data_IF_889744856452
#
_entry.id   IF_889744856452
#
_cell.length_a   1.000
_cell.length_b   1.000
_cell.length_c   1.000
_cell.angle_alpha   90.00
_cell.angle_beta   90.00
_cell.angle_gamma   90.00
#
_symmetry.space_group_name_H-M   'P 1'
#
loop_
_entity.id
_entity.type
_entity.pdbx_description
1 polymer ?
#
# COMPACT_ATOMS: atom_id res chain seq x y z
N UNK A 1 5.21 90.11 -7.54
CA UNK A 1 5.41 89.28 -6.87
C UNK A 1 4.45 88.48 -6.76
N UNK A 2 4.72 87.52 -7.51
CA UNK A 2 3.96 85.77 -7.22
C UNK A 2 2.93 85.79 -7.32
N UNK A 3 2.71 84.46 -8.71
CA UNK A 3 2.93 83.45 -9.38
C UNK A 3 2.43 82.38 -8.44
N UNK A 4 1.21 81.79 -8.44
CA UNK A 4 1.51 80.16 -8.69
C UNK A 4 -0.31 79.86 -9.02
N UNK A 5 -0.32 78.93 -9.83
CA UNK A 5 -0.74 78.31 -10.38
C UNK A 5 -0.82 76.66 -9.71
N UNK A 6 -2.24 75.90 -9.16
CA UNK A 6 -1.99 74.75 -8.73
C UNK A 6 -3.09 73.94 -9.91
N UNK A 7 -2.07 73.33 -10.70
CA UNK A 7 -2.80 72.11 -11.34
C UNK A 7 -3.00 70.73 -10.18
N UNK A 8 -3.87 70.17 -9.97
CA UNK A 8 -4.36 69.11 -9.14
C UNK A 8 -4.50 68.03 -10.02
N UNK A 9 -3.42 67.73 -10.81
CA UNK A 9 -3.58 66.37 -11.26
C UNK A 9 -3.77 65.05 -10.36
N UNK A 10 -5.40 64.47 -10.45
CA UNK A 10 -5.39 63.39 -9.87
C UNK A 10 -4.89 61.78 -10.08
N UNK A 11 -4.27 61.24 -9.37
CA UNK A 11 -4.15 59.99 -10.36
C UNK A 11 -5.01 59.13 -9.38
N UNK A 12 -5.35 58.14 -10.04
CA UNK A 12 -6.78 57.59 -9.28
C UNK A 12 -5.77 56.29 -9.50
N UNK A 13 -4.19 55.74 -8.66
CA UNK A 13 -3.88 54.22 -8.69
C UNK A 13 -5.38 53.56 -8.23
N UNK A 14 -5.77 52.77 -9.35
CA UNK A 14 -6.88 51.61 -9.27
C UNK A 14 -5.26 50.35 -8.44
N UNK A 15 -5.30 50.43 -7.45
CA UNK A 15 -4.53 49.73 -7.17
C UNK A 15 -5.36 47.88 -7.11
N UNK A 16 -5.59 47.43 -8.02
CA UNK A 16 -5.93 45.94 -8.36
C UNK A 16 -5.10 45.17 -7.43
N UNK A 17 -5.54 45.45 -5.82
CA UNK A 17 -4.77 44.08 -4.62
C UNK A 17 -5.47 43.05 -5.15
N UNK A 18 -4.26 42.46 -5.99
CA UNK A 18 -4.34 40.68 -5.66
C UNK A 18 -4.36 40.41 -4.23
N UNK A 19 -5.35 39.49 -3.84
CA UNK A 19 -5.14 38.99 -2.31
C UNK A 19 -3.65 38.05 -2.81
N UNK A 20 -3.01 38.93 -1.89
CA UNK A 20 -1.59 38.08 -2.04
C UNK A 20 -2.60 36.76 -0.66
N UNK A 21 -2.51 35.61 -1.48
CA UNK A 21 -2.83 34.57 -0.47
C UNK A 21 -2.16 34.67 0.74
N UNK A 22 -2.33 34.14 1.99
CA UNK A 22 -2.46 33.98 2.74
C UNK A 22 -1.23 32.69 2.88
N UNK A 23 -0.37 32.12 2.69
CA UNK A 23 -0.07 30.81 2.89
C UNK A 23 0.18 30.75 3.68
N UNK A 24 0.11 29.82 4.20
CA UNK A 24 0.44 28.86 5.99
C UNK A 24 1.45 28.01 5.39
N UNK A 25 2.43 27.85 6.37
CA UNK A 25 3.12 26.03 6.84
C UNK A 25 2.54 25.16 6.90
N UNK A 26 2.34 24.31 5.90
CA UNK A 26 1.09 23.26 6.07
C UNK A 26 2.22 22.31 7.22
N UNK A 27 3.51 21.68 6.53
CA UNK A 27 3.84 20.56 7.21
C UNK A 27 5.76 21.21 7.18
N UNK A 28 6.32 20.97 8.69
CA UNK A 28 7.50 20.89 8.45
C UNK A 28 8.23 19.12 9.27
N UNK A 29 8.92 18.67 8.30
CA UNK A 29 10.55 17.93 8.56
C UNK A 29 11.12 18.11 9.85
N UNK A 30 10.70 17.61 10.92
CA UNK A 30 12.11 17.50 12.59
C UNK A 30 12.87 16.51 11.24
N UNK A 31 13.99 17.02 11.67
CA UNK A 31 15.61 16.38 11.13
C UNK A 31 15.42 14.95 12.04
N UNK A 32 15.49 13.88 11.09
CA UNK A 32 15.50 12.59 11.51
C UNK A 32 17.06 11.94 10.91
N UNK A 33 18.01 11.32 11.98
CA UNK A 33 19.16 10.80 11.92
C UNK A 33 19.36 10.22 10.73
N UNK A 34 18.41 9.22 10.45
CA UNK A 34 18.37 8.49 9.11
C UNK A 34 18.74 8.75 8.11
N UNK A 35 18.10 9.71 7.69
CA UNK A 35 17.94 10.67 6.12
C UNK A 35 18.96 11.39 5.91
N UNK A 36 19.57 11.51 5.59
CA UNK A 36 20.87 12.28 5.30
C UNK A 36 20.29 12.60 3.61
N UNK A 37 20.12 14.09 3.70
CA UNK A 37 19.65 15.20 2.74
C UNK A 37 20.89 15.41 1.49
N UNK A 38 20.78 15.04 0.18
CA UNK A 38 21.38 15.60 -0.81
C UNK A 38 21.64 17.45 -0.87
N UNK A 39 23.19 17.48 -1.09
CA UNK A 39 23.27 19.13 -1.11
C UNK A 39 23.47 19.44 -2.86
N UNK A 40 23.24 18.53 -3.91
CA UNK A 40 22.68 18.33 -5.12
C UNK A 40 21.17 19.44 -5.50
N UNK A 41 21.49 19.82 -6.48
CA UNK A 41 20.19 20.57 -6.81
C UNK A 41 19.33 19.35 -7.81
N UNK A 42 18.35 19.15 -7.48
CA UNK A 42 17.28 18.18 -8.35
C UNK A 42 17.12 19.09 -9.37
N UNK A 43 16.62 18.03 -10.61
CA UNK A 43 16.65 18.56 -12.07
C UNK A 43 15.22 19.42 -11.81
N UNK A 44 14.82 20.42 -12.22
CA UNK A 44 13.72 21.58 -12.23
C UNK A 44 12.67 20.77 -13.30
N UNK A 45 13.00 20.38 -14.15
CA UNK A 45 12.03 19.75 -15.57
C UNK A 45 11.85 18.23 -15.02
N UNK A 46 12.20 17.67 -14.47
CA UNK A 46 11.98 16.37 -13.64
C UNK A 46 10.17 16.41 -13.61
N UNK A 47 9.01 15.28 -14.67
CA UNK A 47 8.27 15.18 -13.88
C UNK A 47 8.34 14.38 -12.86
N UNK A 48 7.29 14.94 -12.08
CA UNK A 48 7.23 13.99 -10.40
C UNK A 48 5.31 13.47 -10.37
N UNK A 49 5.19 12.69 -10.20
CA UNK A 49 4.02 12.20 -9.77
C UNK A 49 3.67 12.74 -8.34
N UNK A 50 2.37 13.72 -8.19
CA UNK A 50 2.22 14.05 -6.91
C UNK A 50 0.71 13.97 -6.37
N UNK A 51 0.18 13.91 -5.62
CA UNK A 51 -1.07 13.56 -5.00
C UNK A 51 -1.07 14.37 -3.98
N UNK A 52 -2.22 14.87 -3.26
CA UNK A 52 -2.71 15.70 -1.96
C UNK A 52 -3.92 14.36 -1.74
N UNK A 53 -3.46 14.21 -0.75
CA UNK A 53 -4.49 13.46 0.89
C UNK A 53 -4.91 14.72 1.04
N UNK A 54 -6.50 14.25 0.82
CA UNK A 54 -7.31 15.46 1.44
C UNK A 54 -8.17 14.69 2.73
N UNK A 55 -8.78 15.75 3.96
CA UNK A 55 -8.71 15.49 5.32
C UNK A 55 -10.29 14.35 5.25
N UNK A 56 -10.17 13.22 5.89
CA UNK A 56 -11.52 12.65 5.97
C UNK A 56 -12.70 13.00 6.83
N UNK A 57 -13.59 12.62 6.35
CA UNK A 57 -14.55 12.57 7.10
C UNK A 57 -14.86 11.49 8.43
N UNK A 58 -15.51 11.83 9.94
CA UNK A 58 -15.92 10.87 10.41
C UNK A 58 -14.52 10.28 10.91
N UNK A 59 -13.13 10.51 11.25
CA UNK A 59 -12.47 10.06 11.53
C UNK A 59 -11.99 9.44 13.05
N UNK A 60 -13.21 10.84 13.80
CA UNK A 60 -13.24 10.48 15.21
C UNK A 60 -14.32 9.28 16.14
N UNK A 61 -15.31 9.14 14.33
CA UNK A 61 -15.95 7.85 14.54
C UNK A 61 -15.49 6.62 14.35
N UNK A 62 -14.08 6.58 13.71
CA UNK A 62 -13.67 5.51 13.53
C UNK A 62 -13.76 4.04 13.98
N UNK A 63 -13.45 4.51 15.39
CA UNK A 63 -13.40 3.29 16.71
C UNK A 63 -14.81 3.20 16.69
N UNK A 64 -15.43 3.64 16.85
CA UNK A 64 -17.19 3.46 17.07
C UNK A 64 -17.87 2.68 15.62
N UNK A 65 -17.33 2.87 14.47
CA UNK A 65 -17.69 2.62 13.69
C UNK A 65 -17.20 1.18 13.48
N UNK A 66 -15.98 0.70 13.85
CA UNK A 66 -15.46 -0.44 13.57
C UNK A 66 -15.78 -1.38 14.77
N UNK A 67 -16.06 -1.03 15.79
CA UNK A 67 -16.37 -1.90 16.69
C UNK A 67 -18.36 -2.05 16.65
N UNK A 68 -18.53 -1.37 16.04
CA UNK A 68 -20.57 -1.66 16.16
C UNK A 68 -20.14 -3.00 15.12
N UNK A 69 -19.25 -2.95 13.77
CA UNK A 69 -19.53 -4.55 13.27
C UNK A 69 -18.14 -5.56 13.76
N UNK A 70 -17.75 -5.14 15.10
CA UNK A 70 -16.42 -6.31 15.02
C UNK A 70 -16.54 -6.76 16.39
N UNK A 71 -17.30 -6.06 17.14
CA UNK A 71 -17.53 -6.56 18.89
C UNK A 71 -18.59 -7.31 18.66
N UNK A 72 -19.03 -8.39 19.62
CA UNK A 72 -19.60 -9.69 19.68
C UNK A 72 -21.17 -9.81 19.87
N UNK A 73 -20.73 -8.27 21.02
CA UNK A 73 -21.91 -8.29 21.50
C UNK A 73 -23.44 -6.97 20.84
N UNK A 74 -22.27 -6.08 19.67
CA UNK A 74 -23.09 -5.18 18.48
C UNK A 74 -24.49 -6.00 18.19
N UNK A 75 -25.29 -5.23 17.99
CA UNK A 75 -26.44 -5.68 17.32
C UNK A 75 -26.18 -5.74 15.75
N UNK A 76 -24.84 -5.03 15.24
CA UNK A 76 -24.54 -5.11 14.14
C UNK A 76 -23.10 -5.84 13.64
N UNK A 77 -22.59 -7.16 14.81
CA UNK A 77 -21.64 -7.94 14.67
C UNK A 77 -21.26 -9.25 13.45
N UNK A 78 -20.53 -8.92 12.91
CA UNK A 78 -20.34 -9.11 11.75
C UNK A 78 -20.89 -8.98 9.97
N UNK A 79 -21.76 -7.46 10.32
CA UNK A 79 -22.21 -7.14 9.38
C UNK A 79 -21.34 -5.52 8.93
N UNK A 80 -20.08 -6.22 8.47
CA UNK A 80 -18.99 -5.43 7.93
C UNK A 80 -19.59 -4.68 6.41
N UNK A 81 -18.95 -3.34 6.53
CA UNK A 81 -18.89 -2.67 5.34
C UNK A 81 -18.52 -2.88 3.87
N UNK A 82 -18.97 -2.65 3.04
CA UNK A 82 -18.50 -2.37 1.54
C UNK A 82 -17.67 -1.77 1.52
N UNK A 83 -16.75 -1.32 0.55
CA UNK A 83 -15.50 -0.54 0.00
C UNK A 83 -16.46 0.49 -0.35
N UNK A 84 -17.56 1.02 -1.02
CA UNK A 84 -18.35 1.64 -1.32
C UNK A 84 -18.79 2.32 0.35
N UNK A 85 -19.34 1.61 1.11
CA UNK A 85 -20.11 2.47 2.42
C UNK A 85 -18.46 2.97 3.20
N UNK A 86 -17.75 2.25 3.06
CA UNK A 86 -16.04 2.94 3.51
C UNK A 86 -15.87 4.40 2.72
N UNK A 87 -16.09 4.08 1.88
CA UNK A 87 -15.87 5.53 0.54
C UNK A 87 -16.70 6.22 1.46
N UNK A 88 -18.33 6.39 1.40
CA UNK A 88 -19.12 7.10 1.97
C UNK A 88 -19.09 7.84 3.20
N UNK A 89 -18.84 7.19 4.15
CA UNK A 89 -18.20 7.31 5.82
C UNK A 89 -17.42 7.92 5.42
N UNK A 90 -15.86 7.79 5.39
CA UNK A 90 -14.78 8.75 5.17
C UNK A 90 -14.40 9.96 4.16
N UNK A 91 -14.58 9.31 2.97
CA UNK A 91 -14.50 10.67 2.13
C UNK A 91 -14.42 12.47 2.36
N UNK A 92 -13.75 12.79 2.02
CA UNK A 92 -13.71 14.28 2.43
C UNK A 92 -15.24 14.49 1.36
N UNK A 93 -15.85 16.21 1.94
CA UNK A 93 -16.54 16.63 1.19
C UNK A 93 -16.39 17.59 -0.37
N UNK A 94 -17.21 17.31 -1.26
CA UNK A 94 -17.36 17.82 -2.34
C UNK A 94 -16.42 18.84 -2.78
N UNK A 95 -16.96 19.57 -1.69
CA UNK A 95 -16.65 21.34 -1.89
C UNK A 95 -15.24 20.76 -1.67
N UNK A 96 -14.37 20.38 -1.01
CA UNK A 96 -13.08 20.01 -0.48
C UNK A 96 -12.47 19.59 -1.82
N UNK A 97 -12.76 19.07 -2.18
CA UNK A 97 -12.05 18.18 -3.79
C UNK A 97 -11.89 19.64 -4.64
N UNK A 98 -13.10 19.66 -4.79
CA UNK A 98 -13.50 21.00 -5.84
C UNK A 98 -12.47 21.88 -5.57
N UNK A 99 -12.19 22.43 -4.54
CA UNK A 99 -11.56 23.31 -3.94
C UNK A 99 -9.87 23.38 -4.14
N UNK A 100 -9.68 22.16 -4.13
CA UNK A 100 -7.92 21.64 -4.44
C UNK A 100 -8.00 21.72 -5.91
N UNK A 101 -9.22 20.99 -6.43
CA UNK A 101 -9.00 20.48 -7.72
C UNK A 101 -8.60 21.89 -8.56
N UNK A 102 -9.84 22.84 -8.33
CA UNK A 102 -9.48 24.07 -9.20
C UNK A 102 -8.16 25.22 -8.74
N UNK A 103 -7.94 24.97 -7.45
CA UNK A 103 -6.61 25.51 -7.02
C UNK A 103 -5.63 24.78 -8.10
N UNK A 104 -5.32 23.83 -8.36
CA UNK A 104 -4.46 23.02 -9.40
C UNK A 104 -4.26 23.32 -10.57
N UNK A 105 -6.32 23.70 -11.09
CA UNK A 105 -6.21 24.08 -12.47
C UNK A 105 -5.58 25.81 -12.30
N UNK A 106 -6.12 26.44 -11.50
CA UNK A 106 -5.58 27.78 -12.09
C UNK A 106 -4.42 28.31 -11.43
N UNK A 107 -3.55 27.02 -11.09
CA UNK A 107 -1.70 27.49 -10.99
C UNK A 107 -1.25 26.84 -12.30
N UNK A 108 -2.25 25.82 -13.39
CA UNK A 108 -1.98 25.54 -14.34
C UNK A 108 -1.61 23.89 -14.74
N UNK A 109 -2.27 23.20 -13.89
CA UNK A 109 -2.26 21.76 -13.96
C UNK A 109 -3.71 21.46 -14.43
N UNK A 110 -3.77 21.09 -15.38
CA UNK A 110 -5.18 20.75 -15.94
C UNK A 110 -5.79 19.60 -16.22
N UNK A 111 -4.42 18.38 -15.92
CA UNK A 111 -4.86 17.26 -15.60
C UNK A 111 -4.71 16.54 -14.09
N UNK A 112 -5.91 16.60 -13.52
CA UNK A 112 -6.03 16.09 -12.74
C UNK A 112 -6.89 14.95 -12.00
N UNK A 113 -6.51 14.17 -11.42
CA UNK A 113 -7.44 13.13 -11.38
C UNK A 113 -7.98 12.69 -10.46
N UNK A 114 -9.38 11.97 -9.59
CA UNK A 114 -9.59 11.73 -8.30
C UNK A 114 -9.93 10.19 -8.10
N UNK A 115 -9.52 9.40 -7.41
CA UNK A 115 -9.45 8.09 -7.29
C UNK A 115 -11.28 8.03 -6.70
N UNK A 116 -11.15 6.64 -6.64
CA UNK A 116 -12.59 6.20 -6.17
C UNK A 116 -12.89 5.89 -4.63
N UNK A 117 -11.77 6.17 -3.97
CA UNK A 117 -11.97 6.47 -2.41
C UNK A 117 -12.16 8.06 -1.77
N UNK A 118 -11.64 8.98 -3.43
CA UNK A 118 -11.74 10.30 -3.01
C UNK A 118 -11.16 10.95 -1.74
N UNK A 119 -10.70 10.22 -1.30
CA UNK A 119 -9.60 10.85 -0.21
C UNK A 119 -8.12 11.31 -0.80
N UNK A 120 -8.08 11.77 -2.32
CA UNK A 120 -6.63 12.07 -2.85
C UNK A 120 -7.29 12.48 -4.08
N UNK A 121 -6.39 13.80 -4.43
CA UNK A 121 -6.64 14.51 -5.68
C UNK A 121 -4.77 13.99 -5.94
N UNK A 122 -4.87 13.56 -7.45
CA UNK A 122 -3.55 13.24 -8.15
C UNK A 122 -3.10 14.13 -9.48
N UNK A 123 -2.30 13.86 -9.35
CA UNK A 123 -1.50 15.05 -10.99
C UNK A 123 -0.24 14.77 -11.23
N UNK A 124 0.55 15.18 -12.12
CA UNK A 124 2.01 15.56 -12.63
C UNK A 124 1.86 16.82 -12.80
N UNK A 125 3.14 17.21 -12.51
CA UNK A 125 4.11 18.82 -12.25
C UNK A 125 5.13 18.00 -12.50
N UNK A 126 6.11 19.34 -12.97
CA UNK A 126 7.52 19.36 -13.20
C UNK A 126 8.09 19.58 -11.69
N UNK A 127 9.53 18.91 -11.20
CA UNK A 127 10.08 19.52 -9.92
C UNK A 127 9.73 21.14 -9.37
N UNK A 128 10.13 22.32 -10.41
CA UNK A 128 10.34 23.50 -10.52
C UNK A 128 8.54 23.77 -10.20
N UNK A 129 7.53 23.40 -10.84
CA UNK A 129 6.12 23.60 -10.87
C UNK A 129 5.78 23.19 -9.16
N UNK A 130 6.24 21.94 -9.13
CA UNK A 130 5.56 21.67 -7.27
C UNK A 130 6.46 22.83 -6.56
N UNK A 131 7.80 22.92 -6.75
CA UNK A 131 8.23 24.43 -5.77
C UNK A 131 7.72 25.41 -5.64
N UNK A 132 7.56 25.69 -6.72
CA UNK A 132 6.22 27.46 -7.08
C UNK A 132 4.76 27.03 -6.46
N UNK A 133 4.44 25.48 -6.55
CA UNK A 133 3.46 25.70 -6.09
C UNK A 133 2.95 25.23 -4.48
N UNK A 134 3.81 24.76 -4.08
CA UNK A 134 4.21 24.36 -2.45
C UNK A 134 5.41 25.36 -1.67
N UNK A 135 5.88 26.01 -2.43
CA UNK A 135 6.92 27.38 -1.70
C UNK A 135 7.83 26.65 -0.72
N UNK A 136 8.28 25.59 -1.90
CA UNK A 136 9.52 24.58 -1.17
C UNK A 136 10.62 24.66 -2.07
N UNK A 137 11.63 23.55 -1.90
CA UNK A 137 12.53 22.99 -2.35
C UNK A 137 12.65 21.72 -1.96
N UNK A 138 13.01 21.38 -3.38
CA UNK A 138 12.29 19.36 -3.07
C UNK A 138 14.05 19.05 -2.91
N UNK A 139 14.72 18.07 -2.56
CA UNK A 139 16.43 17.43 -1.81
C UNK A 139 15.93 16.02 -2.63
N UNK A 140 16.98 15.09 -3.08
CA UNK A 140 17.01 13.95 -2.43
C UNK A 140 17.19 13.69 -1.38
N UNK A 141 16.83 12.66 -0.63
CA UNK A 141 17.01 12.32 0.61
C UNK A 141 17.67 10.55 0.45
N UNK A 142 18.35 10.13 1.43
CA UNK A 142 18.99 9.10 1.16
C UNK A 142 18.84 8.21 2.90
N UNK A 143 18.08 7.18 3.28
CA UNK A 143 18.26 6.38 4.04
C UNK A 143 19.39 5.67 4.40
N UNK A 144 20.04 6.31 5.50
CA UNK A 144 21.69 5.81 5.45
C UNK A 144 21.63 4.29 6.33
N UNK A 145 20.61 3.35 6.24
CA UNK A 145 20.21 1.71 6.70
C UNK A 145 20.07 1.22 5.63
N UNK A 146 19.77 1.46 4.40
CA UNK A 146 19.27 0.83 3.17
C UNK A 146 20.17 1.57 2.29
N UNK A 147 20.10 2.92 2.26
CA UNK A 147 20.43 3.48 0.52
C UNK A 147 19.69 3.91 -0.48
N UNK A 148 18.34 3.91 0.11
CA UNK A 148 17.43 4.13 -0.46
C UNK A 148 16.88 5.78 -0.99
N UNK A 149 16.85 6.57 -1.83
CA UNK A 149 16.87 7.41 -2.33
C UNK A 149 14.99 7.73 -2.65
N UNK A 150 14.93 9.23 -1.77
CA UNK A 150 13.32 9.85 -2.44
C UNK A 150 13.45 11.18 -2.12
N UNK A 151 12.94 11.90 -3.35
CA UNK A 151 12.46 12.80 -3.79
C UNK A 151 11.62 13.54 -2.34
N UNK A 152 11.93 14.88 -1.86
CA UNK A 152 11.45 15.56 -0.50
C UNK A 152 11.53 16.70 -0.46
N UNK A 153 10.73 17.06 0.32
CA UNK A 153 11.17 18.76 1.43
C UNK A 153 11.62 18.80 2.71
N UNK A 154 11.71 19.70 3.26
CA UNK A 154 12.19 19.46 4.61
C UNK A 154 11.10 20.67 5.11
N UNK A 155 10.09 21.36 4.38
CA UNK A 155 8.81 21.91 4.93
C UNK A 155 7.95 22.85 3.16
N UNK A 156 6.79 22.60 3.58
CA UNK A 156 5.80 23.14 2.38
C UNK A 156 4.79 23.99 3.02
N UNK A 157 4.36 25.01 1.97
CA UNK A 157 3.09 25.86 2.78
C UNK A 157 2.62 25.65 1.79
N UNK A 158 0.79 26.14 1.79
CA UNK A 158 -0.19 25.91 1.10
C UNK A 158 -0.99 27.36 1.24
N UNK A 159 -1.54 27.90 0.59
CA UNK A 159 -2.95 28.85 0.76
C UNK A 159 -3.64 28.76 1.68
N UNK A 160 -4.15 29.45 2.68
CA UNK A 160 -4.81 28.95 3.82
C UNK A 160 -5.95 27.92 3.85
N UNK A 161 -6.87 28.79 3.12
CA UNK A 161 -8.11 28.09 2.39
C UNK A 161 -7.99 26.15 1.68
N UNK A 162 -6.80 25.75 1.58
CA UNK A 162 -6.37 24.74 1.03
C UNK A 162 -5.33 24.08 1.99
N UNK A 163 -4.81 24.48 2.31
CA UNK A 163 -3.68 24.50 4.13
C UNK A 163 -5.34 23.50 4.87
N UNK A 164 -6.75 24.01 5.23
CA UNK A 164 -7.78 23.98 5.99
C UNK A 164 -8.34 22.29 5.71
N UNK A 165 -8.42 22.03 4.19
CA UNK A 165 -8.69 20.89 3.62
C UNK A 165 -7.60 19.86 3.51
N UNK A 166 -6.58 20.02 3.42
CA UNK A 166 -5.71 19.03 2.96
C UNK A 166 -5.07 18.57 3.89
N UNK A 167 -4.65 17.50 4.31
CA UNK A 167 -3.76 16.76 4.98
C UNK A 167 -2.66 16.36 5.29
N UNK A 168 -1.96 16.23 3.80
CA UNK A 168 -0.77 16.07 3.45
C UNK A 168 -0.50 16.17 1.98
N UNK A 169 0.52 16.82 1.78
CA UNK A 169 1.35 16.29 0.09
C UNK A 169 2.19 14.92 -0.07
N UNK A 170 2.36 14.62 -1.25
CA UNK A 170 3.30 13.36 -1.73
C UNK A 170 3.47 13.83 -3.02
N UNK A 171 5.26 13.76 -3.53
CA UNK A 171 5.92 13.55 -2.40
C UNK A 171 6.15 14.85 -1.86
N UNK A 172 6.61 15.42 -0.04
CA UNK A 172 7.26 16.37 0.34
C UNK A 172 7.49 15.70 1.59
N UNK A 173 7.23 16.10 2.57
CA UNK A 173 7.59 15.70 4.07
C UNK A 173 7.21 13.95 3.97
N UNK A 174 6.08 13.49 3.57
CA UNK A 174 5.87 11.76 3.45
C UNK A 174 6.91 11.33 2.33
N UNK A 175 8.06 10.13 3.43
CA UNK A 175 8.82 9.39 2.33
C UNK A 175 8.35 8.04 1.93
N UNK A 176 7.80 8.33 0.53
CA UNK A 176 7.99 6.90 -0.19
C UNK A 176 9.31 6.82 -0.11
N UNK A 177 10.14 5.30 -0.04
CA UNK A 177 11.36 5.28 -0.39
C UNK A 177 11.63 4.62 -2.17
N UNK A 178 12.37 5.33 -3.20
CA UNK A 178 12.76 5.14 -4.27
C UNK A 178 13.92 3.53 -3.69
N UNK A 179 13.75 2.60 -3.75
CA UNK A 179 15.43 1.87 -3.58
C UNK A 179 15.70 1.34 -5.01
N UNK A 180 16.79 1.37 -5.34
CA UNK A 180 17.97 0.42 -6.30
C UNK A 180 18.43 -0.66 -5.23
N UNK A 181 18.50 -1.98 -5.91
CA UNK A 181 19.06 -3.19 -5.60
C UNK A 181 20.09 -3.25 -5.00
N UNK A 182 20.05 -4.13 -3.78
CA UNK A 182 21.15 -5.34 -3.91
C UNK A 182 20.79 -6.23 -3.74
N UNK A 183 21.53 -7.33 -4.07
CA UNK A 183 21.02 -9.10 -3.74
C UNK A 183 21.17 -9.23 -2.64
N UNK A 184 19.72 -10.28 -1.95
CA UNK A 184 19.98 -10.59 -0.72
C UNK A 184 20.60 -12.25 -1.00
N UNK A 185 21.95 -12.00 -0.56
CA UNK A 185 22.37 -13.58 -0.51
C UNK A 185 21.93 -14.36 0.41
N UNK A 186 20.95 -15.35 -0.04
CA UNK A 186 20.05 -16.65 0.74
C UNK A 186 21.56 -17.39 1.87
N UNK A 187 21.30 -17.41 3.08
CA UNK A 187 22.02 -19.06 3.87
C UNK A 187 21.46 -20.10 3.43
N UNK A 188 22.38 -21.08 3.34
CA UNK A 188 21.26 -22.58 2.98
C UNK A 188 21.24 -22.64 4.51
N UNK A 189 20.35 -23.19 4.53
CA UNK A 189 19.18 -23.62 5.87
C UNK A 189 20.20 -25.27 6.21
N UNK A 190 20.68 -25.13 7.14
CA UNK A 190 20.94 -26.23 8.28
C UNK A 190 19.97 -26.88 8.33
N UNK A 191 19.54 -28.12 7.76
CA UNK A 191 18.15 -28.83 8.36
C UNK A 191 18.68 -30.02 8.75
N UNK A 192 18.78 -30.09 10.19
CA UNK A 192 19.22 -31.44 11.27
C UNK A 192 17.84 -32.59 10.69
N UNK A 193 18.52 -33.77 10.47
CA UNK A 193 17.98 -34.85 10.04
C UNK A 193 16.71 -35.13 11.39
N UNK A 194 15.57 -36.00 11.31
CA UNK A 194 14.53 -35.81 11.56
C UNK A 194 14.56 -37.31 12.26
N UNK A 195 14.89 -37.37 13.76
CA UNK A 195 15.20 -38.97 14.41
C UNK A 195 13.54 -39.70 13.97
N UNK A 196 13.97 -40.85 13.37
CA UNK A 196 12.99 -41.89 12.67
C UNK A 196 12.21 -42.35 14.24
N UNK A 197 10.72 -42.59 13.85
CA UNK A 197 9.88 -43.59 15.16
C UNK A 197 8.95 -42.61 16.15
N UNK A 198 8.90 -41.16 16.39
CA UNK A 198 8.24 -40.63 17.32
C UNK A 198 7.12 -40.58 16.43
N UNK A 199 5.89 -40.64 18.00
CA UNK A 199 4.24 -41.05 17.60
C UNK A 199 3.88 -39.53 18.06
N UNK A 200 3.11 -39.18 17.60
CA UNK A 200 1.92 -37.67 17.81
C UNK A 200 2.03 -37.46 19.12
N UNK A 201 2.51 -37.87 20.01
CA UNK A 201 2.58 -37.53 20.84
C UNK A 201 4.03 -37.05 22.26
N UNK A 202 4.75 -36.74 21.26
CA UNK A 202 6.40 -35.96 21.32
C UNK A 202 6.29 -35.01 21.32
N UNK A 203 4.94 -33.73 21.30
CA UNK A 203 5.06 -32.49 20.83
C UNK A 203 6.11 -31.32 21.07
N UNK A 204 7.08 -31.89 22.17
CA UNK A 204 7.67 -31.34 22.67
C UNK A 204 9.25 -30.96 21.48
N UNK A 205 8.89 -32.15 20.95
CA UNK A 205 10.40 -32.17 20.27
C UNK A 205 9.87 -32.62 18.70
N UNK A 206 8.83 -32.61 18.08
CA UNK A 206 8.25 -32.35 17.23
C UNK A 206 6.81 -31.94 17.24
N UNK A 207 6.32 -30.89 16.25
CA UNK A 207 5.13 -30.12 16.26
C UNK A 207 4.70 -30.70 14.83
N UNK A 208 3.67 -31.37 15.02
CA UNK A 208 3.01 -32.08 13.88
C UNK A 208 1.51 -31.51 13.54
N UNK A 209 0.78 -31.57 12.37
CA UNK A 209 -0.57 -30.99 12.64
C UNK A 209 -1.12 -31.85 13.64
N UNK A 210 -1.15 -33.21 13.86
CA UNK A 210 -1.89 -33.71 14.69
C UNK A 210 -1.79 -33.44 16.23
N UNK A 211 -0.23 -32.76 16.86
CA UNK A 211 0.13 -32.20 17.89
C UNK A 211 -0.31 -30.75 17.99
N UNK A 212 -0.48 -29.75 16.83
CA UNK A 212 -1.32 -28.62 17.10
C UNK A 212 -3.12 -28.99 17.10
N UNK A 213 -3.57 -29.87 16.28
CA UNK A 213 -4.69 -30.32 16.89
C UNK A 213 -5.13 -30.55 18.30
N UNK A 214 -4.31 -31.57 18.48
CA UNK A 214 -4.06 -32.32 20.11
C UNK A 214 -4.19 -31.09 21.16
N UNK A 215 -3.79 -29.99 20.99
CA UNK A 215 -2.68 -29.04 22.01
C UNK A 215 -3.98 -28.00 22.10
N UNK A 216 -4.80 -27.86 21.07
CA UNK A 216 -5.50 -26.61 20.94
C UNK A 216 -7.02 -27.46 20.95
N UNK A 217 -6.78 -27.99 21.13
CA UNK A 217 -8.32 -29.25 20.86
C UNK A 217 -9.37 -28.58 19.72
N UNK A 218 -8.51 -28.60 18.48
CA UNK A 218 -9.47 -28.78 17.78
C UNK A 218 -9.88 -29.46 17.02
N UNK A 219 -11.14 -29.59 16.69
CA UNK A 219 -12.07 -30.51 16.46
C UNK A 219 -11.84 -31.06 15.01
N UNK A 220 -11.77 -32.46 14.58
CA UNK A 220 -12.17 -32.83 13.53
C UNK A 220 -12.43 -32.14 12.64
N UNK A 221 -12.17 -31.58 11.09
CA UNK A 221 -13.04 -30.85 10.15
C UNK A 221 -13.70 -31.73 9.21
N UNK A 222 -15.48 -31.78 9.20
CA UNK A 222 -16.17 -32.41 8.13
C UNK A 222 -16.54 -31.92 7.10
N UNK A 223 -16.64 -30.67 7.51
CA UNK A 223 -17.33 -29.65 6.39
C UNK A 223 -16.44 -29.48 5.29
N UNK A 224 -16.84 -28.99 4.07
CA UNK A 224 -16.00 -28.69 3.07
C UNK A 224 -17.23 -27.61 2.38
N UNK A 225 -17.25 -26.04 2.74
CA UNK A 225 -17.97 -25.24 1.96
C UNK A 225 -17.31 -24.62 0.75
N UNK A 226 -18.09 -24.32 -0.01
CA UNK A 226 -17.02 -23.38 -1.70
C UNK A 226 -16.96 -22.24 -1.31
N UNK A 227 -17.61 -21.46 -0.31
CA UNK A 227 -17.76 -20.29 -0.15
C UNK A 227 -16.49 -19.49 0.64
N UNK A 228 -16.06 -21.05 1.18
CA UNK A 228 -15.28 -20.41 2.73
C UNK A 228 -13.73 -21.13 2.36
N UNK A 229 -12.44 -19.96 2.12
CA UNK A 229 -11.20 -20.67 2.02
C UNK A 229 -10.67 -20.29 2.90
N UNK A 230 -9.10 -20.93 2.96
CA UNK A 230 -7.85 -19.83 4.06
C UNK A 230 -7.23 -19.67 2.64
N UNK A 231 -7.36 -18.61 2.34
CA UNK A 231 -6.17 -17.94 1.59
C UNK A 231 -4.89 -17.62 2.57
N UNK A 232 -4.08 -17.95 1.49
CA UNK A 232 -2.46 -17.56 2.34
C UNK A 232 -1.51 -16.92 1.08
N UNK A 233 -1.24 -15.97 1.61
CA UNK A 233 -0.45 -14.95 0.52
C UNK A 233 1.20 -15.48 0.57
N UNK A 234 1.85 -15.56 -0.71
CA UNK A 234 3.14 -16.13 -0.17
C UNK A 234 3.79 -15.26 -1.49
N UNK A 235 5.29 -14.55 -1.42
CA UNK A 235 5.73 -13.50 -2.27
C UNK A 235 7.33 -13.86 -2.54
N UNK A 236 7.71 -14.09 -4.07
CA UNK A 236 8.86 -14.13 -4.69
C UNK A 236 8.70 -15.46 -5.31
N UNK A 237 9.55 -16.51 -5.72
CA UNK A 237 9.66 -17.62 -6.52
C UNK A 237 9.35 -18.72 -5.00
N UNK A 238 9.01 -18.70 -4.01
CA UNK A 238 8.67 -19.88 -3.39
C UNK A 238 7.66 -20.45 -3.49
N UNK A 239 6.93 -21.17 -3.59
CA UNK A 239 6.00 -22.18 -4.24
C UNK A 239 5.91 -22.90 -3.26
N UNK A 240 4.93 -23.91 -3.28
CA UNK A 240 4.68 -25.39 -2.68
C UNK A 240 5.17 -26.58 -3.77
N UNK A 241 5.41 -27.65 -3.45
CA UNK A 241 5.40 -28.65 -4.49
C UNK A 241 4.46 -29.89 -3.86
N UNK A 242 4.01 -29.87 -4.74
CA UNK A 242 2.50 -31.32 -5.24
C UNK A 242 3.04 -32.39 -4.35
N UNK A 243 4.52 -33.44 -4.99
CA UNK A 243 4.44 -34.37 -4.45
C UNK A 243 5.39 -33.94 -2.94
N UNK A 244 5.51 -32.82 -2.50
CA UNK A 244 6.04 -32.51 -0.97
C UNK A 244 5.20 -32.82 -0.44
N UNK A 245 3.84 -32.14 -0.54
CA UNK A 245 2.83 -32.43 0.24
C UNK A 245 1.92 -33.65 0.30
N UNK A 246 2.25 -34.22 -0.70
CA UNK A 246 1.94 -35.80 -0.36
C UNK A 246 2.77 -36.46 0.08
N UNK A 247 3.85 -36.44 0.00
CA UNK A 247 4.84 -37.08 0.96
C UNK A 247 4.44 -36.78 2.29
N UNK A 248 4.35 -35.29 2.53
CA UNK A 248 4.05 -35.28 4.04
C UNK A 248 2.46 -35.25 4.84
N UNK A 249 1.58 -35.83 3.95
CA UNK A 249 0.41 -36.32 4.11
C UNK A 249 0.67 -37.54 4.75
N UNK A 250 1.37 -38.33 3.32
CA UNK A 250 1.35 -40.41 3.83
C UNK A 250 2.22 -40.26 4.83
N UNK A 251 3.10 -39.74 5.62
CA UNK A 251 3.54 -39.26 7.01
C UNK A 251 2.66 -38.74 8.22
N UNK A 252 1.86 -38.38 7.72
CA UNK A 252 1.25 -37.22 9.18
C UNK A 252 -0.14 -36.86 8.71
N UNK A 253 -0.60 -36.85 7.55
CA UNK A 253 -2.00 -36.76 7.46
C UNK A 253 -2.76 -37.89 6.56
N UNK A 254 -2.64 -39.28 6.54
CA UNK A 254 -2.98 -40.03 5.10
C UNK A 254 -4.18 -40.23 4.92
N UNK A 255 -5.02 -39.47 6.08
CA UNK A 255 -6.36 -39.43 5.25
C UNK A 255 -6.92 -38.46 4.30
N UNK A 256 -5.93 -37.40 3.65
CA UNK A 256 -6.26 -36.77 2.82
C UNK A 256 -5.33 -37.20 1.45
N UNK A 257 -6.51 -37.48 0.45
CA UNK A 257 -5.91 -37.93 -0.58
C UNK A 257 -5.11 -37.23 -1.37
N UNK A 258 -3.96 -38.31 -2.28
CA UNK A 258 -2.90 -37.55 -2.91
C UNK A 258 -3.31 -36.40 -4.13
N UNK A 259 -2.69 -35.50 -4.17
CA UNK A 259 -2.90 -34.20 -5.25
C UNK A 259 -3.72 -33.45 -4.48
N UNK A 260 -4.37 -33.69 -3.31
CA UNK A 260 -5.11 -32.54 -2.56
C UNK A 260 -3.76 -31.26 -2.53
N UNK A 261 -3.94 -30.07 -2.75
CA UNK A 261 -3.56 -28.78 -2.75
C UNK A 261 -4.38 -27.65 -2.76
N UNK A 262 -3.81 -26.66 -2.56
CA UNK A 262 -5.06 -24.95 -2.63
C UNK A 262 -5.15 -25.10 -4.23
N UNK A 263 -6.18 -24.15 -4.33
CA UNK A 263 -6.24 -23.43 -5.91
C UNK A 263 -5.12 -22.49 -5.39
N UNK A 264 -4.79 -22.36 -6.90
CA UNK A 264 -3.28 -21.45 -6.83
C UNK A 264 -4.15 -19.59 -7.64
N UNK A 265 -3.66 -19.42 -7.38
CA UNK A 265 -3.58 -17.80 -8.10
C UNK A 265 -2.30 -16.70 -8.09
N UNK A 266 -2.02 -17.49 -9.33
CA UNK A 266 -0.74 -16.57 -9.36
C UNK A 266 -0.64 -15.26 -10.31
N UNK A 267 -0.01 -14.53 -9.09
CA UNK A 267 0.21 -12.75 -9.85
C UNK A 267 0.99 -12.47 -9.70
N UNK A 268 1.08 -11.38 -11.06
CA UNK A 268 2.08 -11.19 -11.67
C UNK A 268 3.04 -11.66 -12.47
N UNK A 269 3.00 -13.01 -13.03
CA UNK A 269 3.60 -14.05 -13.07
C UNK A 269 3.69 -13.97 -14.67
N UNK A 270 2.78 -13.30 -15.54
CA UNK A 270 2.75 -13.32 -16.91
C UNK A 270 2.70 -14.86 -17.36
N UNK A 271 1.89 -15.94 -16.80
CA UNK A 271 1.63 -16.75 -17.36
C UNK A 271 2.68 -17.93 -17.27
N UNK A 272 3.82 -17.74 -16.53
CA UNK A 272 4.71 -18.22 -15.76
C UNK A 272 4.50 -18.81 -14.75
N UNK A 273 5.45 -19.22 -13.51
CA UNK A 273 5.17 -19.86 -12.54
C UNK A 273 6.79 -19.80 -11.83
N UNK A 274 7.24 -19.83 -10.26
CA UNK A 274 8.03 -20.53 -9.47
C UNK A 274 8.50 -21.30 -9.94
N UNK A 275 9.90 -21.05 -10.03
CA UNK A 275 10.92 -22.02 -10.12
C UNK A 275 10.62 -23.45 -9.23
N UNK A 276 10.19 -25.08 -9.93
CA UNK A 276 10.31 -25.44 -8.43
C UNK A 276 11.45 -25.88 -7.94
N UNK A 277 12.55 -25.22 -8.03
CA UNK A 277 13.54 -26.18 -7.26
C UNK A 277 14.10 -25.19 -6.46
N UNK A 278 13.00 -23.43 -6.42
CA UNK A 278 12.77 -22.57 -5.35
C UNK A 278 11.63 -22.89 -4.43
N UNK A 279 10.46 -24.13 -4.39
CA UNK A 279 9.88 -24.61 -3.88
C UNK A 279 10.05 -25.10 -2.26
N UNK A 280 10.31 -24.09 -1.78
CA UNK A 280 11.13 -24.91 -0.20
C UNK A 280 10.70 -24.00 0.87
N UNK A 281 10.93 -24.28 2.43
CA UNK A 281 10.53 -23.24 3.06
C UNK A 281 9.37 -22.43 3.33
N UNK A 282 8.41 -21.30 3.52
CA UNK A 282 7.78 -20.67 3.97
C UNK A 282 6.72 -21.38 3.12
N UNK A 283 6.37 -21.38 2.04
CA UNK A 283 5.42 -22.04 1.35
C UNK A 283 5.15 -23.59 1.48
N UNK A 284 5.85 -23.80 1.53
CA UNK A 284 5.88 -25.36 1.51
C UNK A 284 5.84 -25.60 3.03
N UNK A 285 6.12 -25.05 4.23
CA UNK A 285 5.83 -25.20 5.91
C UNK A 285 3.97 -24.47 5.64
N UNK A 286 3.57 -23.77 5.33
CA UNK A 286 2.21 -23.20 5.88
C UNK A 286 1.14 -24.20 5.23
N UNK A 287 1.24 -25.02 4.16
CA UNK A 287 0.53 -25.81 3.56
C UNK A 287 0.77 -26.60 4.19
N UNK A 288 2.06 -27.51 4.79
CA UNK A 288 2.03 -28.94 5.26
C UNK A 288 0.90 -28.61 6.54
N UNK A 289 1.50 -27.28 7.29
CA UNK A 289 0.46 -27.44 8.24
C UNK A 289 -0.79 -26.75 8.35
N UNK A 290 -1.41 -26.03 7.39
CA UNK A 290 -2.45 -25.88 7.64
C UNK A 290 -3.49 -26.67 6.49
N UNK A 291 -3.24 -27.44 5.95
CA UNK A 291 -4.12 -28.27 4.88
C UNK A 291 -4.86 -29.20 6.10
N UNK A 292 -3.72 -29.99 6.37
CA UNK A 292 -4.20 -31.41 7.43
C UNK A 292 -4.82 -30.93 8.57
N UNK A 293 -4.59 -29.54 9.19
CA UNK A 293 -5.82 -29.16 10.46
C UNK A 293 -7.06 -29.15 9.82
N UNK A 294 -7.13 -28.64 8.82
CA UNK A 294 -8.34 -27.68 8.42
C UNK A 294 -9.21 -28.94 7.20
N UNK A 295 -8.64 -29.75 6.87
CA UNK A 295 -9.26 -30.87 5.63
C UNK A 295 -10.62 -31.30 6.46
N UNK A 296 -11.82 -31.23 5.66
CA UNK A 296 -11.80 -31.48 4.14
C UNK A 296 -11.98 -29.66 3.69
N UNK A 297 -11.97 -29.01 4.66
CA UNK A 297 -12.01 -26.92 3.98
C UNK A 297 -10.62 -27.50 2.92
N UNK A 298 -10.99 -26.57 1.97
CA UNK A 298 -9.48 -25.92 1.10
C UNK A 298 -9.34 -24.95 1.30
N UNK A 299 -7.82 -24.73 0.90
CA UNK A 299 -6.84 -23.53 0.88
C UNK A 299 -7.02 -22.89 -0.78
N UNK A 300 -5.97 -21.82 -0.49
CA UNK A 300 -6.02 -21.04 -1.88
C UNK A 300 -4.67 -20.07 -1.85
N UNK A 301 -3.77 -20.30 -2.92
CA UNK A 301 -2.36 -19.60 -2.30
C UNK A 301 -2.68 -18.67 -3.35
N UNK A 302 -2.17 -17.06 -2.94
CA UNK A 302 -2.35 -16.12 -3.62
C UNK A 302 -0.75 -16.12 -3.85
N UNK A 303 -0.07 -16.37 -4.67
CA UNK A 303 1.17 -16.15 -5.01
C UNK A 303 1.64 -14.85 -5.85
N UNK A 304 2.35 -14.19 -4.95
CA UNK A 304 2.57 -12.49 -5.67
C UNK A 304 4.24 -12.64 -6.25
N UNK A 305 4.49 -11.71 -6.92
CA UNK A 305 5.50 -11.68 -7.92
C UNK A 305 5.68 -10.18 -7.74
N UNK A 306 6.25 -10.18 -6.52
CA UNK A 306 6.27 -8.57 -6.65
C UNK A 306 7.02 -7.69 -7.00
N UNK A 307 6.98 -6.13 -7.80
CA UNK A 307 8.05 -5.50 -7.84
C UNK A 307 9.07 -5.03 -7.42
N UNK A 308 8.91 -4.68 -6.36
CA UNK A 308 9.64 -4.80 -5.13
C UNK A 308 9.94 -5.41 -3.69
N UNK A 309 11.01 -5.05 -3.48
CA UNK A 309 11.19 -5.75 -1.82
C UNK A 309 10.22 -5.98 -0.60
N UNK A 310 10.24 -6.83 -0.25
CA UNK A 310 9.98 -6.87 1.04
C UNK A 310 9.85 -5.58 2.00
N UNK A 311 10.86 -5.06 1.96
CA UNK A 311 10.80 -3.37 2.93
C UNK A 311 10.57 -2.65 2.37
N UNK A 312 10.01 -2.53 1.06
CA UNK A 312 9.80 -1.37 0.11
C UNK A 312 8.35 -0.84 0.19
N UNK A 313 8.12 0.15 0.43
CA UNK A 313 6.37 0.83 0.52
C UNK A 313 5.90 0.16 -0.61
N UNK A 314 4.59 -0.43 -0.62
CA UNK A 314 4.23 -1.20 -2.01
C UNK A 314 4.42 -2.35 -2.25
N UNK A 315 4.52 -3.31 -1.08
CA UNK A 315 5.10 -4.30 -1.20
C UNK A 315 4.12 -5.40 -1.55
N UNK A 316 2.79 -4.87 -0.85
CA UNK A 316 1.73 -5.51 -1.00
C UNK A 316 0.39 -5.40 -2.29
N UNK A 317 1.33 -4.18 -3.11
CA UNK A 317 0.44 -3.65 -3.78
C UNK A 317 -0.06 -4.63 -4.79
N UNK A 318 0.79 -5.42 -5.67
CA UNK A 318 0.06 -6.45 -6.54
C UNK A 318 -0.29 -7.26 -5.96
N UNK A 319 -0.42 -8.05 -4.75
CA UNK A 319 -1.82 -8.95 -4.19
C UNK A 319 -3.19 -7.87 -4.08
N UNK A 320 -2.54 -6.84 -3.11
CA UNK A 320 -4.00 -5.78 -2.96
C UNK A 320 -4.86 -5.46 -4.15
N UNK A 321 -4.03 -5.80 -5.40
CA UNK A 321 -4.34 -5.07 -6.26
C UNK A 321 -5.22 -6.55 -7.02
N UNK A 322 -4.78 -7.57 -6.42
CA UNK A 322 -5.69 -8.68 -6.89
C UNK A 322 -6.55 -8.98 -6.19
N UNK A 323 -7.07 -9.22 -4.97
CA UNK A 323 -7.89 -9.02 -3.91
C UNK A 323 -9.20 -7.75 -4.22
N UNK A 324 -8.87 -6.84 -4.49
CA UNK A 324 -9.31 -5.27 -4.11
C UNK A 324 -9.44 -4.94 -5.53
N UNK A 325 -10.25 -5.24 -6.57
CA UNK A 325 -11.28 -4.57 -7.54
C UNK A 325 -11.37 -2.91 -7.68
N UNK A 326 -11.25 -2.34 -6.45
CA UNK A 326 -11.20 -0.86 -6.69
C UNK A 326 -9.86 -0.20 -7.36
N UNK A 327 -8.82 -1.10 -6.84
CA UNK A 327 -7.37 -0.79 -7.50
C UNK A 327 -7.41 -0.82 -8.83
N UNK A 328 -7.83 -1.67 -9.49
CA UNK A 328 -8.25 -2.16 -10.76
C UNK A 328 -8.74 -0.97 -11.99
N UNK A 329 -9.28 -0.01 -11.46
CA UNK A 329 -10.20 0.91 -11.93
C UNK A 329 -9.92 2.13 -11.34
N UNK A 330 -9.42 2.84 -10.30
CA UNK A 330 -9.02 3.70 -9.70
C UNK A 330 -7.59 4.26 -10.65
N UNK A 331 -8.07 5.54 -10.58
CA UNK A 331 -7.32 6.89 -11.40
C UNK A 331 -5.89 7.49 -10.44
N UNK A 332 -4.93 6.95 -10.55
CA UNK A 332 -3.90 7.93 -9.44
C UNK A 332 -2.44 8.69 -10.35
N UNK A 333 -2.29 9.64 -10.48
CA UNK A 333 -1.22 10.15 -11.14
C UNK A 333 -1.02 10.42 -12.62
N UNK A 334 -2.53 10.04 -13.26
CA UNK A 334 -2.20 9.82 -14.85
C UNK A 334 -2.17 8.23 -15.48
N UNK A 335 -2.17 7.53 -13.97
CA UNK A 335 -2.48 6.20 -14.34
C UNK A 335 -3.46 5.70 -13.94
N UNK A 336 -4.42 4.68 -14.61
CA UNK A 336 -4.90 4.40 -14.78
C UNK A 336 -5.30 2.78 -14.52
N UNK A 337 -5.68 1.89 -13.30
CA UNK A 337 -5.62 0.69 -12.48
C UNK A 337 -4.25 0.62 -12.21
N UNK A 338 -3.46 -0.49 -12.97
CA UNK A 338 -1.89 -0.71 -12.28
C UNK A 338 -1.04 -0.03 -13.44
N UNK A 339 0.09 0.55 -12.24
CA UNK A 339 1.16 1.40 -12.96
C UNK A 339 1.94 0.18 -13.45
N UNK A 340 2.76 0.45 -14.66
CA UNK A 340 3.30 -0.41 -15.27
C UNK A 340 4.82 -0.83 -14.78
N UNK A 341 5.47 -0.33 -13.99
CA UNK A 341 6.43 -0.07 -13.18
C UNK A 341 6.29 -0.62 -11.86
N UNK A 342 5.15 0.11 -11.22
CA UNK A 342 5.18 -0.80 -9.75
C UNK A 342 4.36 -1.70 -9.53
N UNK A 343 2.48 -1.61 -9.97
CA UNK A 343 2.09 -2.83 -10.12
C UNK A 343 2.24 -3.85 -10.96
N UNK A 344 1.78 -5.09 -10.87
CA UNK A 344 2.17 -6.02 -11.88
C UNK A 344 1.68 -6.13 -13.24
N UNK A 345 2.44 -6.53 -14.46
CA UNK A 345 2.41 -6.88 -15.53
C UNK A 345 1.31 -7.45 -15.83
N UNK A 346 0.60 -7.88 -15.11
CA UNK A 346 -0.95 -9.02 -15.61
C UNK A 346 -2.48 -8.16 -15.10
N UNK A 347 -2.81 -7.88 -16.01
CA UNK A 347 -3.96 -6.90 -15.76
C UNK A 347 -5.08 -7.56 -14.85
N UNK A 348 -6.11 -7.62 -14.04
CA UNK A 348 -6.98 -7.83 -13.56
C UNK A 348 -6.73 -9.84 -13.42
N UNK A 349 -5.80 -10.28 -12.47
CA UNK A 349 -6.03 -11.46 -12.27
C UNK A 349 -6.74 -12.25 -11.00
N UNK A 350 -8.05 -11.62 -11.43
CA UNK A 350 -8.82 -12.39 -10.39
C UNK A 350 -10.40 -11.68 -10.42
#
# INVERSE_FOLDING_TARGET
>A
MKIAAIFLSAFCAAALGIPLGDHVQHEKREAHPLLRKSTEAVDGTATVPARIALKQRNLEHGMELLLAVSDPASPNYGKHYTSDEVTELFAPDADSIDKVTKWLREAGIDKVTVPKSRGFVDFQATTEKLESLLQTKYHVYQDRSTGSQHLGADEYHLPRAISDVVDFVAPAIFTGALAKRDDINRRPSHIKPYPSGKESTDCDTVITPQCIADKYKIPKATLNSTSNRLGIFEDNDEMYLQSDLDIFYKAYAPGIPKGTGPKVDLLNFNGQKPDPEYAVGEAALDFDMAIPIIYPQKTELFQSKDNVSRSTPGFFNVFLDAIDGSYCTSTAYGETGDDPKVDGTTKNEM
#
